data_IF_333145133766
#
_entry.id   IF_333145133766
#
_cell.length_a   1.000
_cell.length_b   1.000
_cell.length_c   1.000
_cell.angle_alpha   90.00
_cell.angle_beta   90.00
_cell.angle_gamma   90.00
#
_symmetry.space_group_name_H-M   'P 1'
#
loop_
_entity.id
_entity.type
_entity.pdbx_description
1 polymer ?
#
# COMPACT_ATOMS: atom_id res chain seq x y z
N UNK A 1 0.07 -18.73 -12.81
CA UNK A 1 -0.04 -17.34 -13.08
C UNK A 1 1.22 -16.43 -12.54
N UNK A 2 1.62 -15.68 -13.36
CA UNK A 2 2.43 -14.93 -12.58
C UNK A 2 2.28 -13.40 -12.53
N UNK A 3 2.96 -13.17 -11.35
CA UNK A 3 2.27 -11.52 -10.84
C UNK A 3 3.41 -11.03 -11.72
N UNK A 4 2.70 -9.58 -12.29
CA UNK A 4 3.84 -8.57 -13.03
C UNK A 4 4.85 -8.13 -12.41
N UNK A 5 6.39 -8.00 -12.74
CA UNK A 5 7.29 -7.65 -12.03
C UNK A 5 7.48 -6.30 -11.86
N UNK A 6 8.17 -5.75 -11.09
CA UNK A 6 8.43 -4.01 -11.57
C UNK A 6 10.10 -4.35 -11.46
N UNK A 7 10.86 -2.99 -12.76
CA UNK A 7 11.85 -3.41 -13.13
C UNK A 7 12.56 -2.16 -13.19
N UNK A 8 14.05 -2.24 -12.76
CA UNK A 8 14.16 -0.76 -12.65
C UNK A 8 14.09 -0.12 -11.70
N UNK A 9 13.39 -0.45 -10.52
CA UNK A 9 12.80 0.54 -9.31
C UNK A 9 12.26 1.61 -10.36
N UNK A 10 11.22 1.39 -11.34
CA UNK A 10 10.25 1.95 -11.86
C UNK A 10 9.08 2.02 -11.34
N UNK A 11 7.99 2.94 -10.99
CA UNK A 11 6.50 2.67 -10.52
C UNK A 11 6.11 1.68 -11.46
N UNK A 12 5.27 1.21 -10.98
CA UNK A 12 4.62 -0.45 -11.41
C UNK A 12 3.29 0.54 -11.90
N UNK A 13 2.84 0.83 -12.81
CA UNK A 13 2.08 1.31 -14.02
C UNK A 13 1.25 0.30 -14.01
N UNK A 14 1.30 -1.06 -13.93
CA UNK A 14 -0.04 -1.86 -14.27
C UNK A 14 0.32 -3.26 -12.96
N UNK A 15 -0.03 -3.24 -12.20
CA UNK A 15 0.67 -4.47 -10.97
C UNK A 15 -0.56 -5.67 -11.37
N UNK A 16 -0.37 -6.51 -11.16
CA UNK A 16 -1.24 -7.60 -10.37
C UNK A 16 -1.43 -8.33 -8.95
N UNK A 17 -2.62 -8.07 -8.46
CA UNK A 17 -2.99 -8.77 -6.98
C UNK A 17 -3.18 -10.13 -7.10
N UNK A 18 -1.94 -11.19 -6.84
CA UNK A 18 -2.07 -12.23 -6.84
C UNK A 18 -3.21 -12.86 -5.69
N UNK A 19 -3.54 -13.77 -6.49
CA UNK A 19 -4.84 -14.37 -5.32
C UNK A 19 -4.61 -16.36 -5.47
N UNK A 20 -5.29 -16.96 -4.18
CA UNK A 20 -4.57 -18.09 -3.82
C UNK A 20 -5.08 -18.99 -5.11
N UNK A 21 -6.28 -18.53 -5.61
CA UNK A 21 -6.88 -19.37 -6.87
C UNK A 21 -6.50 -19.66 -7.99
N UNK A 22 -4.82 -18.78 -8.39
CA UNK A 22 -4.45 -18.30 -9.49
C UNK A 22 -4.88 -17.35 -10.69
N UNK A 23 -6.03 -16.83 -10.33
CA UNK A 23 -5.98 -15.65 -10.54
C UNK A 23 -5.83 -14.36 -9.77
N UNK A 24 -5.54 -13.31 -11.20
CA UNK A 24 -4.98 -12.24 -10.37
C UNK A 24 -6.14 -10.78 -11.23
N UNK A 25 -5.54 -9.67 -10.92
CA UNK A 25 -6.16 -8.35 -11.61
C UNK A 25 -5.24 -7.44 -11.67
N UNK A 26 -5.41 -6.91 -12.55
CA UNK A 26 -4.20 -5.75 -13.16
C UNK A 26 -4.55 -4.47 -12.96
N UNK A 27 -3.89 -3.75 -12.00
CA UNK A 27 -4.61 -2.27 -12.14
C UNK A 27 -2.80 -1.65 -12.40
N UNK A 28 -3.30 0.16 -12.83
CA UNK A 28 -2.70 0.54 -13.42
C UNK A 28 -2.47 2.00 -12.32
N UNK A 29 -1.09 2.26 -11.70
CA UNK A 29 -0.87 2.86 -10.30
C UNK A 29 -0.25 3.83 -10.62
N UNK A 30 0.16 4.54 -11.92
CA UNK A 30 0.69 5.42 -12.58
C UNK A 30 0.31 6.97 -12.17
N UNK A 31 -1.58 6.71 -11.09
CA UNK A 31 -1.54 7.95 -11.65
C UNK A 31 -1.22 8.58 -10.21
N UNK A 32 -1.80 10.48 -9.95
CA UNK A 32 -1.88 11.29 -8.91
C UNK A 32 -2.41 9.93 -7.51
N UNK A 33 -3.16 9.62 -7.69
CA UNK A 33 -4.59 9.45 -6.91
C UNK A 33 -4.84 7.69 -7.20
N UNK A 34 -4.84 7.16 -6.20
CA UNK A 34 -5.23 5.89 -6.54
C UNK A 34 -5.99 5.48 -5.54
N UNK A 35 -7.52 4.80 -5.97
CA UNK A 35 -8.19 4.12 -4.92
C UNK A 35 -8.60 2.67 -5.24
N UNK A 36 -9.04 1.21 -4.04
CA UNK A 36 -8.93 0.87 -4.56
C UNK A 36 -10.83 0.13 -4.36
N UNK A 37 -11.58 1.12 -4.20
CA UNK A 37 -12.96 1.12 -3.59
C UNK A 37 -13.89 0.20 -4.54
N UNK A 38 -13.61 0.29 -5.49
CA UNK A 38 -14.04 -0.79 -6.32
C UNK A 38 -13.56 -2.20 -6.41
N UNK A 39 -12.93 -2.55 -5.79
CA UNK A 39 -11.57 -3.83 -6.50
C UNK A 39 -11.94 -4.52 -4.86
N UNK A 40 -12.24 -6.55 -5.58
CA UNK A 40 -12.14 -7.15 -4.14
C UNK A 40 -11.15 -7.67 -3.71
N UNK A 41 -10.39 -6.91 -2.49
CA UNK A 41 -9.04 -7.40 -2.60
C UNK A 41 -8.92 -8.78 -1.48
N UNK A 42 -10.20 -9.25 -0.83
CA UNK A 42 -10.34 -10.07 0.19
C UNK A 42 -9.71 -11.21 0.08
N UNK A 43 -9.62 -11.93 -1.24
CA UNK A 43 -8.97 -13.28 -1.71
C UNK A 43 -7.39 -12.85 -2.03
N UNK A 44 -6.76 -11.79 -1.59
CA UNK A 44 -5.70 -11.31 -2.53
C UNK A 44 -4.56 -11.95 -1.26
N UNK A 45 -3.58 -12.78 -2.12
CA UNK A 45 -2.59 -12.93 -0.82
C UNK A 45 -0.98 -12.44 -0.89
N UNK A 46 -0.80 -11.68 -2.09
CA UNK A 46 0.47 -11.35 -2.34
C UNK A 46 0.84 -10.18 -2.76
N UNK A 47 1.43 -9.34 -2.08
CA UNK A 47 1.26 -7.51 -2.10
C UNK A 47 2.47 -6.94 -2.27
N UNK A 48 3.41 -8.01 -2.29
CA UNK A 48 4.76 -7.45 -2.59
C UNK A 48 5.06 -6.71 -3.76
N UNK A 49 6.14 -5.31 -3.24
CA UNK A 49 6.32 -4.85 -4.31
C UNK A 49 5.05 -4.00 -5.01
N UNK A 50 3.74 -3.92 -4.50
CA UNK A 50 2.59 -3.66 -4.99
C UNK A 50 2.72 -1.92 -5.65
N UNK A 51 3.19 -1.11 -4.69
CA UNK A 51 3.42 0.49 -5.37
C UNK A 51 4.74 1.09 -5.15
N UNK A 52 5.74 0.06 -5.51
CA UNK A 52 7.21 0.17 -5.66
C UNK A 52 7.39 1.10 -6.40
N UNK A 53 8.52 2.31 -5.92
CA UNK A 53 8.91 3.17 -6.30
C UNK A 53 8.25 4.21 -7.35
N UNK A 54 6.67 4.39 -6.99
CA UNK A 54 5.62 5.30 -7.33
C UNK A 54 5.63 6.79 -7.03
N UNK A 55 6.60 7.02 -7.42
CA UNK A 55 6.95 8.74 -7.08
C UNK A 55 5.69 9.67 -7.27
N UNK A 56 4.97 9.60 -8.57
CA UNK A 56 4.12 10.32 -8.68
C UNK A 56 2.85 10.39 -7.59
N UNK A 57 2.59 9.39 -7.08
CA UNK A 57 1.62 8.95 -5.81
C UNK A 57 1.45 9.64 -4.93
N UNK A 58 0.55 10.57 -4.95
CA UNK A 58 0.42 11.73 -3.47
C UNK A 58 -0.39 11.33 -2.19
N UNK A 59 -2.00 10.75 -3.12
CA UNK A 59 -2.56 10.26 -2.26
C UNK A 59 -2.88 8.32 -2.89
N UNK A 60 -2.68 7.27 -1.87
CA UNK A 60 -3.20 6.06 -1.72
C UNK A 60 -4.29 5.80 -1.07
N UNK A 61 -5.47 5.43 -1.50
CA UNK A 61 -6.55 5.36 -0.49
C UNK A 61 -7.15 3.75 -0.99
N UNK A 62 -6.83 3.39 0.35
CA UNK A 62 -7.14 1.76 0.80
C UNK A 62 -8.22 1.37 1.65
N UNK A 63 -8.90 2.48 1.71
CA UNK A 63 -9.92 2.43 2.76
C UNK A 63 -10.80 1.01 2.64
N UNK A 64 -11.05 0.58 1.37
CA UNK A 64 -11.83 -0.54 1.20
C UNK A 64 -10.73 -2.35 0.94
N UNK A 65 -9.72 -1.78 1.41
CA UNK A 65 -8.81 -3.05 1.52
C UNK A 65 -9.20 -3.75 2.33
N UNK A 66 -8.90 -5.16 2.25
CA UNK A 66 -9.11 -6.23 3.21
C UNK A 66 -7.55 -7.37 3.01
N UNK A 67 -6.86 -6.73 4.28
CA UNK A 67 -5.36 -7.29 4.25
C UNK A 67 -5.51 -8.89 4.87
N UNK A 68 -6.57 -9.56 5.21
CA UNK A 68 -6.66 -10.61 5.95
C UNK A 68 -6.26 -11.69 5.35
N UNK A 69 -5.81 -11.96 4.54
CA UNK A 69 -5.28 -13.19 3.67
C UNK A 69 -4.27 -12.82 2.83
N UNK A 70 -3.38 -11.88 2.93
CA UNK A 70 -1.96 -11.04 2.42
C UNK A 70 -0.88 -12.12 3.63
N UNK A 71 -0.01 -12.33 2.71
CA UNK A 71 1.10 -13.35 3.27
C UNK A 71 2.37 -12.09 3.38
N UNK A 72 2.23 -11.35 2.27
CA UNK A 72 3.40 -10.73 1.68
C UNK A 72 3.39 -9.42 1.42
N UNK A 73 4.03 -8.45 1.74
CA UNK A 73 3.87 -6.50 1.64
C UNK A 73 5.48 -6.33 1.60
N UNK A 74 6.37 -7.34 0.74
CA UNK A 74 7.91 -6.98 1.20
C UNK A 74 7.91 -5.54 -0.08
N UNK A 75 8.61 -4.34 0.89
CA UNK A 75 8.47 -3.57 -0.13
C UNK A 75 7.43 -2.98 -1.30
N UNK A 76 6.17 -3.04 -0.54
CA UNK A 76 5.18 -2.20 -1.22
C UNK A 76 4.76 -0.90 -1.07
N UNK A 77 5.55 -0.41 -0.24
CA UNK A 77 5.74 1.24 -0.86
C UNK A 77 6.88 1.83 -0.67
N UNK A 78 8.45 1.25 -1.25
CA UNK A 78 9.18 1.57 -1.22
C UNK A 78 9.46 2.65 -1.99
N UNK A 79 9.91 4.12 -1.92
CA UNK A 79 10.27 5.01 -2.35
C UNK A 79 9.06 5.59 -3.18
N UNK A 80 7.66 5.29 -2.33
CA UNK A 80 6.55 6.22 -2.78
C UNK A 80 6.84 7.85 -2.16
N UNK A 81 8.09 8.33 -2.85
CA UNK A 81 8.62 9.74 -1.81
C UNK A 81 7.19 10.85 -2.01
N UNK A 82 6.51 10.76 -2.87
CA UNK A 82 5.89 11.91 -3.22
C UNK A 82 4.15 11.79 -2.59
N UNK A 83 4.06 10.22 -2.03
CA UNK A 83 2.77 10.36 -1.11
C UNK A 83 2.88 10.80 0.05
N UNK A 84 1.94 11.88 0.32
CA UNK A 84 1.53 12.57 1.39
C UNK A 84 0.24 12.56 2.10
N UNK A 85 -0.87 11.66 1.74
CA UNK A 85 -2.14 10.77 1.96
C UNK A 85 -1.96 9.89 1.93
N UNK A 86 -2.32 8.56 2.94
CA UNK A 86 -2.74 7.48 3.22
C UNK A 86 -3.70 6.74 4.09
N UNK A 87 -4.98 6.35 3.26
CA UNK A 87 -5.87 6.46 3.98
C UNK A 87 -6.29 5.26 3.90
N UNK A 88 -6.30 4.06 5.05
CA UNK A 88 -6.19 3.03 5.61
C UNK A 88 -7.80 2.89 6.20
N UNK A 89 -8.39 1.51 5.99
CA UNK A 89 -9.30 0.71 6.39
C UNK A 89 -9.13 -0.01 7.77
N UNK A 90 -10.52 -0.53 8.32
CA UNK A 90 -10.34 -0.97 9.36
C UNK A 90 -9.83 -2.62 9.19
N UNK A 91 -10.36 -3.23 7.88
CA UNK A 91 -9.62 -4.28 7.24
C UNK A 91 -8.16 -3.78 7.41
N UNK A 92 -7.64 -3.10 7.20
CA UNK A 92 -6.13 -2.94 6.46
C UNK A 92 -5.63 -3.31 7.40
N UNK A 93 -4.24 -4.00 7.73
CA UNK A 93 -3.30 -4.63 8.75
C UNK A 93 -1.89 -4.66 7.75
N UNK A 94 -0.86 -3.78 8.05
CA UNK A 94 0.61 -4.02 7.59
C UNK A 94 1.10 -5.40 8.32
N UNK A 95 2.03 -6.04 7.04
CA UNK A 95 2.08 -7.35 7.03
C UNK A 95 3.68 -7.61 6.70
N UNK A 96 4.15 -7.75 7.68
CA UNK A 96 5.55 -8.27 7.78
C UNK A 96 6.51 -7.16 8.30
N UNK A 97 7.82 -6.86 8.56
CA UNK A 97 8.71 -5.56 8.64
C UNK A 97 9.59 -4.93 7.57
N UNK A 98 8.89 -5.13 6.36
CA UNK A 98 9.73 -4.98 5.39
C UNK A 98 8.83 -4.19 4.57
N UNK A 99 7.60 -3.72 4.58
CA UNK A 99 6.97 -3.01 3.46
C UNK A 99 7.15 -1.40 3.42
N UNK A 100 8.15 -0.76 4.08
CA UNK A 100 9.01 -0.52 3.31
C UNK A 100 8.58 1.20 3.07
N UNK A 101 7.57 1.83 4.03
CA UNK A 101 6.83 3.19 3.62
C UNK A 101 7.92 4.18 3.95
N UNK A 102 7.70 5.42 3.35
CA UNK A 102 8.83 5.74 3.65
C UNK A 102 9.38 7.20 4.83
N UNK A 103 10.35 7.02 5.01
CA UNK A 103 10.48 7.57 6.29
C UNK A 103 10.08 8.68 6.60
N UNK A 104 9.18 9.36 7.19
CA UNK A 104 8.22 10.67 7.49
C UNK A 104 7.58 10.40 8.81
N UNK A 105 6.59 11.35 8.82
CA UNK A 105 6.10 11.54 10.42
C UNK A 105 4.94 11.72 9.27
N UNK A 106 3.65 10.79 10.38
CA UNK A 106 1.92 11.27 10.00
C UNK A 106 0.94 11.62 11.28
N UNK A 107 0.10 12.58 10.95
CA UNK A 107 -0.77 12.92 11.71
C UNK A 107 -2.11 12.08 11.07
N UNK A 108 -3.04 11.30 12.22
CA UNK A 108 -4.30 11.37 11.93
C UNK A 108 -5.24 12.35 11.93
N UNK A 109 -6.77 11.99 11.92
CA UNK A 109 -7.75 13.23 11.93
C UNK A 109 -7.89 13.58 13.46
N UNK A 110 -7.66 12.66 14.46
CA UNK A 110 -7.44 13.51 15.74
C UNK A 110 -6.09 13.67 16.15
N UNK A 111 -5.11 14.06 15.07
CA UNK A 111 -3.89 14.82 16.01
C UNK A 111 -3.00 13.99 16.10
N UNK A 112 -3.12 12.77 16.35
CA UNK A 112 -1.52 11.90 16.77
C UNK A 112 -1.26 11.66 15.33
N UNK A 113 0.39 11.79 16.15
CA UNK A 113 1.26 11.58 14.94
C UNK A 113 2.02 10.12 15.53
N UNK A 114 2.32 9.55 14.34
CA UNK A 114 2.95 8.18 13.83
C UNK A 114 4.10 8.67 12.86
N UNK A 115 5.15 7.61 13.33
CA UNK A 115 6.55 7.63 12.95
C UNK A 115 6.48 6.24 11.92
N UNK A 116 7.24 6.81 10.87
CA UNK A 116 7.80 5.58 9.89
C UNK A 116 9.41 5.44 9.55
N UNK A 117 10.27 4.96 9.52
CA UNK A 117 11.46 4.93 9.53
C UNK A 117 11.75 4.26 8.00
N UNK A 118 11.10 4.32 7.03
CA UNK A 118 11.56 3.34 5.83
C UNK A 118 11.51 2.37 5.71
N UNK A 119 11.18 1.81 7.04
CA UNK A 119 11.13 0.10 6.31
C UNK A 119 9.84 -0.41 7.21
N UNK A 120 9.56 0.26 8.68
CA UNK A 120 7.99 -0.32 9.00
C UNK A 120 7.77 1.30 9.75
N UNK A 121 6.22 1.35 9.99
CA UNK A 121 5.24 2.39 10.77
C UNK A 121 4.86 2.14 12.08
N UNK A 122 4.54 3.18 12.83
CA UNK A 122 3.69 2.87 14.14
C UNK A 122 2.31 3.31 13.68
N UNK A 123 1.88 2.95 12.58
CA UNK A 123 0.82 3.04 12.07
C UNK A 123 -0.12 2.36 12.63
N UNK A 124 -1.43 2.32 13.43
CA UNK A 124 -2.12 1.23 13.91
C UNK A 124 -2.81 0.54 12.67
N UNK A 125 -3.02 -1.03 13.04
CA UNK A 125 -3.20 -2.03 12.24
C UNK A 125 -4.76 -1.79 12.49
N UNK A 126 -5.81 -2.38 11.73
CA UNK A 126 -6.97 -2.61 11.53
C UNK A 126 -8.02 -1.06 12.01
N UNK A 127 -7.30 0.00 11.87
CA UNK A 127 -7.93 1.37 12.51
C UNK A 127 -8.36 2.37 11.19
N UNK A 128 -8.92 2.31 10.82
CA UNK A 128 -9.70 2.88 10.07
C UNK A 128 -9.48 4.89 10.33
N UNK A 129 -8.44 6.00 9.12
CA UNK A 129 -8.31 7.02 9.38
C UNK A 129 -7.97 7.46 7.91
N UNK A 130 -7.65 8.44 7.92
CA UNK A 130 -6.85 9.75 7.09
C UNK A 130 -5.48 9.94 7.94
N UNK A 131 -4.37 9.18 7.04
CA UNK A 131 -3.05 10.16 7.73
C UNK A 131 -2.26 10.66 6.67
N UNK A 132 -1.80 11.68 7.09
CA UNK A 132 -1.29 13.40 6.44
C UNK A 132 0.14 13.46 6.88
N UNK A 133 1.10 13.32 5.88
CA UNK A 133 2.55 13.46 6.20
C UNK A 133 2.63 14.96 6.74
N UNK A 134 3.26 15.30 7.76
CA UNK A 134 3.81 16.07 8.44
C UNK A 134 4.77 17.24 7.39
#
# INVERSE_FOLDING_TARGET
MKQERIRNGRCNRVARLEKPDGLSEARDFSHEFFTMSSFDTANVTNMNKMWYNCRSLTRLDLSNFDTSGVTGMDCAFYACHGMNTLVLGEKFAFVGNTYSIPLSRWKNSKGEVFDSDGTVSNIPDNAADVYSKL
#
